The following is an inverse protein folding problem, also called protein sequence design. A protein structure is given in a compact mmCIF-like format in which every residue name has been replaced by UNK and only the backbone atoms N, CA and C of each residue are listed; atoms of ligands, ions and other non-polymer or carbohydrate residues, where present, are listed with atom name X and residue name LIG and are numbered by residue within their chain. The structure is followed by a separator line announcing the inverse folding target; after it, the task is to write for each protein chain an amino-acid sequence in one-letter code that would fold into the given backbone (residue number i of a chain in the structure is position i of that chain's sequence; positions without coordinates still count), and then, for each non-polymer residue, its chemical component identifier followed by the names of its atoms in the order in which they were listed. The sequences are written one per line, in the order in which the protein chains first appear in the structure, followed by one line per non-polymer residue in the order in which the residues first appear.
data_IF_698763095946
#
_entry.id   IF_698763095946
#
_cell.length_a   1.000
_cell.length_b   1.000
_cell.length_c   1.000
_cell.angle_alpha   90.00
_cell.angle_beta   90.00
_cell.angle_gamma   90.00
#
_symmetry.space_group_name_H-M   'P 1'
#
loop_
_entity.id
_entity.type
_entity.pdbx_description
1 polymer ?
#
# COMPACT_ATOMS: atom_id res chain seq x y z
N UNK A 1 29.17 -19.19 60.73
CA UNK A 1 27.82 -18.86 60.37
C UNK A 1 27.35 -17.31 60.15
N UNK A 2 27.69 -16.39 60.83
CA UNK A 2 27.30 -14.97 60.62
C UNK A 2 27.74 -14.15 59.08
N UNK A 3 28.67 -14.64 58.43
CA UNK A 3 29.32 -14.30 57.35
C UNK A 3 28.81 -15.08 56.06
N UNK A 4 27.51 -16.10 55.93
CA UNK A 4 26.80 -16.52 55.11
C UNK A 4 25.58 -15.73 54.49
N UNK A 5 25.30 -15.56 55.34
CA UNK A 5 23.76 -14.42 56.26
C UNK A 5 24.17 -13.00 54.99
N UNK A 6 25.18 -12.55 55.38
CA UNK A 6 25.70 -11.49 54.74
C UNK A 6 25.62 -11.25 52.70
N UNK A 7 26.29 -12.57 52.87
CA UNK A 7 26.68 -12.66 51.23
C UNK A 7 25.05 -13.44 50.31
N UNK A 8 23.93 -13.89 51.38
CA UNK A 8 22.54 -13.76 50.71
C UNK A 8 21.38 -12.63 50.86
N UNK A 9 21.61 -11.88 51.91
CA UNK A 9 21.51 -10.32 51.45
C UNK A 9 21.60 -9.52 50.56
N UNK A 10 22.83 -9.36 50.10
CA UNK A 10 23.55 -8.60 49.15
C UNK A 10 23.20 -9.08 47.84
N UNK A 11 22.50 -10.09 47.44
CA UNK A 11 22.00 -10.54 46.15
C UNK A 11 20.74 -10.42 46.21
N UNK A 12 20.24 -10.41 47.35
CA UNK A 12 18.82 -10.02 46.93
C UNK A 12 18.46 -8.70 46.72
N UNK A 13 19.40 -7.68 47.31
CA UNK A 13 18.98 -6.34 47.12
C UNK A 13 19.58 -6.02 45.62
N UNK A 14 20.13 -6.78 44.75
CA UNK A 14 20.97 -6.64 43.40
C UNK A 14 20.01 -7.07 42.62
N UNK A 15 18.92 -8.26 42.71
CA UNK A 15 17.70 -8.41 41.90
C UNK A 15 16.73 -7.86 41.53
N UNK A 16 16.43 -7.36 42.87
CA UNK A 16 15.32 -6.31 43.39
C UNK A 16 15.59 -4.84 42.44
N UNK A 17 16.60 -4.47 42.79
CA UNK A 17 17.03 -3.05 41.83
C UNK A 17 16.96 -3.43 40.29
N UNK A 18 17.41 -4.58 39.96
CA UNK A 18 17.00 -4.88 38.19
C UNK A 18 15.45 -5.21 38.15
N UNK A 19 15.31 -5.36 38.13
CA UNK A 19 13.70 -5.48 38.39
C UNK A 19 12.96 -4.34 38.43
N UNK A 20 13.05 -3.78 39.44
CA UNK A 20 12.92 -2.23 39.34
C UNK A 20 13.09 -1.52 38.04
N UNK A 21 14.33 -0.96 37.54
CA UNK A 21 14.51 -0.73 36.35
C UNK A 21 14.34 -1.69 35.06
N UNK A 22 14.13 -2.45 35.16
CA UNK A 22 12.92 -3.17 33.94
C UNK A 22 11.49 -3.22 34.17
N UNK A 23 10.72 -2.85 35.15
CA UNK A 23 9.31 -2.74 35.29
C UNK A 23 9.79 -0.92 35.25
N UNK A 24 10.09 0.34 35.36
CA UNK A 24 9.82 1.29 34.96
C UNK A 24 10.68 1.68 33.55
N UNK A 25 11.72 0.98 32.54
CA UNK A 25 11.46 0.89 31.33
C UNK A 25 10.59 0.08 30.62
N UNK A 26 9.97 -0.78 30.78
CA UNK A 26 8.64 -1.43 30.67
C UNK A 26 7.18 -0.40 30.74
N UNK A 27 7.19 0.48 32.05
CA UNK A 27 6.15 1.54 32.11
C UNK A 27 6.39 2.68 30.96
N UNK A 28 7.45 3.26 30.81
CA UNK A 28 7.93 4.73 30.12
C UNK A 28 7.78 3.82 28.52
N UNK A 29 7.43 2.32 27.91
CA UNK A 29 7.25 2.23 27.05
C UNK A 29 5.70 2.00 26.62
N UNK A 30 5.11 1.78 27.88
CA UNK A 30 3.56 1.52 27.72
C UNK A 30 2.34 3.07 27.93
N UNK A 31 3.24 4.07 28.27
CA UNK A 31 2.41 5.41 28.39
C UNK A 31 2.34 5.81 27.56
N UNK A 32 2.97 6.05 25.94
CA UNK A 32 2.56 6.47 24.82
C UNK A 32 1.46 5.33 23.75
N UNK A 33 0.48 6.10 24.33
CA UNK A 33 -0.99 5.39 23.90
C UNK A 33 -0.47 5.42 22.19
N UNK A 34 -0.40 4.06 21.70
CA UNK A 34 0.13 4.25 20.14
C UNK A 34 -1.11 4.61 19.41
N UNK A 35 -1.27 5.98 18.94
CA UNK A 35 -2.45 6.06 18.12
C UNK A 35 -2.10 4.70 16.70
N UNK A 36 -3.54 3.95 16.54
CA UNK A 36 -3.19 3.21 15.53
C UNK A 36 -2.99 3.32 14.07
N UNK A 37 -3.89 4.88 13.57
CA UNK A 37 -4.00 5.92 12.53
C UNK A 37 -2.19 6.22 12.26
N UNK A 38 -1.76 6.81 13.15
CA UNK A 38 -0.40 7.25 12.88
C UNK A 38 0.39 6.38 12.98
N UNK A 39 0.36 5.04 13.52
CA UNK A 39 1.35 3.91 13.47
C UNK A 39 0.90 3.40 11.74
N UNK A 40 -0.63 3.02 11.03
CA UNK A 40 -0.42 2.68 10.34
C UNK A 40 0.30 3.80 9.11
N UNK A 41 0.17 4.84 8.97
CA UNK A 41 0.36 5.94 8.62
C UNK A 41 1.97 5.70 8.07
N UNK A 42 2.69 5.76 9.60
CA UNK A 42 4.13 5.88 9.61
C UNK A 42 5.21 4.87 8.94
N UNK A 43 4.28 2.99 9.73
CA UNK A 43 4.26 2.01 9.10
C UNK A 43 4.44 1.33 7.96
N UNK A 44 3.31 1.75 6.69
CA UNK A 44 2.97 1.42 5.74
C UNK A 44 4.33 2.02 4.91
N UNK A 45 4.34 0.89 4.01
CA UNK A 45 5.40 0.85 2.52
C UNK A 45 4.61 0.66 1.34
N UNK A 46 5.30 0.94 0.44
CA UNK A 46 4.66 0.53 -1.41
C UNK A 46 5.30 -1.21 -1.18
N UNK A 47 4.81 -1.53 -1.36
CA UNK A 47 4.91 -3.38 -1.11
C UNK A 47 4.84 -4.14 -2.93
N UNK A 48 5.91 -4.77 -3.71
CA UNK A 48 6.00 -4.50 -4.80
C UNK A 48 6.78 -6.54 -4.94
N UNK A 49 6.88 -7.21 -3.73
CA UNK A 49 6.64 -8.38 -4.00
C UNK A 49 5.10 -8.63 -3.01
N UNK A 50 4.35 -10.34 -3.18
CA UNK A 50 3.43 -10.74 -2.93
C UNK A 50 3.64 -12.09 -3.07
N UNK A 51 2.92 -12.41 -2.03
CA UNK A 51 2.26 -14.02 -2.33
C UNK A 51 1.39 -14.55 -3.38
N UNK A 52 1.70 -15.53 -3.42
CA UNK A 52 0.62 -16.31 -4.26
C UNK A 52 -0.72 -16.06 -3.85
N UNK A 53 -1.44 -16.22 -2.59
CA UNK A 53 -2.30 -15.95 -2.33
C UNK A 53 -3.31 -15.08 -2.54
N UNK A 54 -4.34 -15.46 -2.79
CA UNK A 54 -5.70 -14.56 -3.19
C UNK A 54 -5.99 -13.58 -2.19
N UNK A 55 -6.76 -12.43 -2.72
CA UNK A 55 -7.45 -11.28 -1.84
C UNK A 55 -8.54 -11.82 -1.31
N UNK A 56 -9.20 -12.03 -0.18
CA UNK A 56 -10.80 -11.89 -0.64
C UNK A 56 -11.74 -11.12 -1.05
N UNK A 57 -12.38 -11.16 -1.77
CA UNK A 57 -13.27 -10.06 -2.31
C UNK A 57 -13.87 -8.92 -1.31
N UNK A 58 -14.10 -9.01 -0.55
CA UNK A 58 -15.13 -8.26 0.69
C UNK A 58 -14.12 -7.38 0.79
N UNK A 59 -12.79 -8.03 1.36
CA UNK A 59 -11.13 -6.85 1.85
C UNK A 59 -10.97 -5.84 0.43
N UNK A 60 -11.34 -6.39 -0.94
CA UNK A 60 -10.83 -5.70 -1.70
C UNK A 60 -12.22 -4.49 -2.20
N UNK A 61 -13.12 -4.97 -1.80
CA UNK A 61 -14.67 -3.97 -1.27
C UNK A 61 -14.26 -2.92 -0.36
N UNK A 62 -13.72 -3.60 0.63
CA UNK A 62 -13.83 -2.97 1.87
C UNK A 62 -12.55 -1.46 2.01
N UNK A 63 -11.27 -1.58 0.93
CA UNK A 63 -10.82 -1.16 0.78
C UNK A 63 -11.22 0.23 -0.24
N UNK A 64 -11.89 -0.46 -1.21
CA UNK A 64 -12.43 0.32 -2.08
C UNK A 64 -13.21 1.62 -1.34
N UNK A 65 -14.01 1.10 -0.70
CA UNK A 65 -14.94 1.71 0.33
C UNK A 65 -14.03 2.67 1.04
N UNK A 66 -13.38 1.99 1.50
CA UNK A 66 -12.59 2.92 2.49
C UNK A 66 -11.70 4.55 1.67
N UNK A 67 -11.85 4.23 0.54
CA UNK A 67 -11.08 5.16 -0.62
C UNK A 67 -12.04 5.63 -1.08
N UNK A 68 -13.38 5.84 -1.63
CA UNK A 68 -14.84 6.69 -1.85
C UNK A 68 -15.04 7.42 -0.53
N UNK A 69 -14.78 7.11 0.68
CA UNK A 69 -15.03 7.87 1.77
C UNK A 69 -14.13 9.11 1.64
N UNK A 70 -13.15 9.34 0.71
CA UNK A 70 -11.63 10.67 1.35
C UNK A 70 -12.49 11.77 0.85
N UNK A 71 -12.42 12.77 1.71
CA UNK A 71 -13.06 14.03 1.24
C UNK A 71 -12.70 14.34 -0.33
N UNK A 72 -13.83 15.24 -1.10
CA UNK A 72 -13.49 15.27 -2.50
C UNK A 72 -14.78 16.86 -2.87
N UNK A 73 -14.13 17.83 -3.75
CA UNK A 73 -13.94 18.82 -4.06
C UNK A 73 -16.06 18.57 -4.42
N UNK A 74 -16.77 19.54 -3.59
CA UNK A 74 -17.75 19.87 -3.47
C UNK A 74 -19.14 18.37 -3.32
N UNK A 75 -17.97 17.74 -2.76
CA UNK A 75 -18.65 15.96 -2.62
C UNK A 75 -19.26 15.39 -4.24
N UNK A 76 -18.53 16.16 -5.09
CA UNK A 76 -18.59 16.10 -6.46
C UNK A 76 -18.40 14.22 -6.95
N UNK A 77 -17.58 13.58 -6.50
CA UNK A 77 -17.39 11.93 -6.56
C UNK A 77 -17.14 11.93 -7.81
N UNK A 78 -16.66 12.57 -8.55
CA UNK A 78 -16.43 12.46 -10.18
C UNK A 78 -15.32 11.34 -10.46
N UNK A 79 -15.47 10.07 -9.62
CA UNK A 79 -14.38 9.11 -9.81
C UNK A 79 -15.51 7.69 -9.60
N UNK A 80 -14.77 6.65 -10.59
CA UNK A 80 -15.14 5.34 -10.68
C UNK A 80 -14.00 4.28 -10.23
N UNK A 81 -14.37 3.36 -9.53
CA UNK A 81 -13.38 2.24 -9.15
C UNK A 81 -13.55 1.06 -10.06
N UNK A 82 -12.58 0.34 -10.48
CA UNK A 82 -13.07 -0.93 -10.98
C UNK A 82 -11.73 -2.01 -10.27
N UNK A 83 -12.56 -3.36 -9.99
CA UNK A 83 -11.31 -4.09 -9.09
C UNK A 83 -11.61 -5.06 -9.87
N UNK A 84 -9.91 -5.78 -10.18
CA UNK A 84 -9.37 -6.56 -11.05
C UNK A 84 -8.70 -7.62 -10.33
N UNK A 85 -9.26 -8.80 -9.73
CA UNK A 85 -8.75 -9.85 -9.16
C UNK A 85 -8.81 -11.05 -10.16
N UNK A 86 -9.00 -11.39 -11.39
CA UNK A 86 -8.98 -11.96 -12.30
C UNK A 86 -7.47 -12.45 -12.66
N UNK A 87 -7.03 -14.20 -12.40
CA UNK A 87 -5.51 -14.18 -12.80
C UNK A 87 -5.58 -14.44 -13.95
N UNK A 88 -6.38 -14.61 -14.94
CA UNK A 88 -6.67 -14.78 -16.35
C UNK A 88 -6.42 -13.13 -17.52
N UNK A 89 -7.02 -12.41 -16.73
CA UNK A 89 -6.99 -10.93 -17.28
C UNK A 89 -5.52 -9.87 -16.72
N UNK A 90 -5.11 -10.29 -15.75
CA UNK A 90 -3.92 -10.18 -15.34
C UNK A 90 -2.58 -10.41 -16.31
N UNK A 91 -2.72 -11.61 -16.54
CA UNK A 91 -2.16 -12.43 -17.54
C UNK A 91 -1.91 -11.95 -18.88
N UNK A 92 -2.99 -12.22 -19.44
CA UNK A 92 -4.06 -11.33 -20.69
C UNK A 92 -2.90 -10.32 -21.02
N UNK A 93 -3.38 -9.26 -19.78
CA UNK A 93 -2.73 -8.31 -20.16
C UNK A 93 -1.72 -7.63 -20.32
N UNK A 94 -0.53 -8.30 -19.72
CA UNK A 94 0.67 -8.84 -19.08
C UNK A 94 1.17 -9.39 -20.62
N UNK A 95 0.57 -10.39 -21.33
CA UNK A 95 1.19 -10.85 -22.80
C UNK A 95 0.91 -9.71 -23.77
N UNK A 96 -0.20 -8.89 -23.54
CA UNK A 96 -0.22 -7.91 -24.38
C UNK A 96 0.50 -7.24 -24.79
N UNK A 97 1.17 -6.59 -23.31
CA UNK A 97 2.38 -5.65 -23.35
C UNK A 97 3.52 -6.07 -23.78
N UNK A 98 4.15 -7.30 -23.22
CA UNK A 98 4.74 -8.24 -23.87
C UNK A 98 5.16 -7.64 -25.31
N UNK A 99 4.78 -8.19 -25.79
CA UNK A 99 3.83 -8.24 -27.68
C UNK A 99 4.10 -7.07 -28.22
N UNK A 100 3.36 -5.69 -27.69
CA UNK A 100 3.56 -4.15 -27.57
C UNK A 100 5.09 -3.87 -27.47
N UNK A 101 5.90 -4.61 -26.15
CA UNK A 101 7.09 -4.06 -26.06
C UNK A 101 8.56 -4.81 -27.54
N UNK A 102 7.96 -6.00 -27.72
CA UNK A 102 8.93 -6.16 -28.62
C UNK A 102 9.57 -5.23 -29.67
N UNK A 103 11.01 -5.30 -29.66
CA UNK A 103 11.72 -4.68 -30.31
C UNK A 103 12.37 -2.89 -30.46
N UNK A 104 11.73 -3.02 -29.17
CA UNK A 104 12.13 -1.55 -28.05
C UNK A 104 12.64 -2.01 -26.87
N UNK A 105 13.49 -1.01 -26.20
CA UNK A 105 13.60 -0.97 -25.17
C UNK A 105 13.23 -1.73 -23.86
N UNK A 106 11.61 -1.57 -23.52
CA UNK A 106 10.87 -1.58 -22.67
C UNK A 106 10.64 -2.93 -22.83
N UNK A 107 11.08 -4.22 -23.59
CA UNK A 107 10.92 -5.89 -24.10
C UNK A 107 12.00 -5.95 -22.37
N UNK A 108 12.75 -5.60 -21.92
CA UNK A 108 14.24 -5.54 -21.04
C UNK A 108 13.19 -6.06 -20.10
N UNK A 109 12.04 -5.15 -19.90
CA UNK A 109 11.75 -5.78 -18.12
C UNK A 109 10.41 -6.75 -18.25
N UNK A 110 10.11 -7.75 -19.14
CA UNK A 110 9.55 -8.95 -19.83
C UNK A 110 11.06 -9.96 -19.78
N UNK A 111 12.09 -9.96 -19.78
CA UNK A 111 12.73 -10.59 -19.53
C UNK A 111 12.93 -11.42 -18.32
N UNK A 112 12.58 -10.71 -16.96
CA UNK A 112 11.87 -11.68 -15.88
C UNK A 112 11.49 -12.21 -15.72
N UNK A 113 12.14 -13.80 -15.23
CA UNK A 113 11.53 -15.24 -15.44
C UNK A 113 10.22 -14.89 -14.07
N UNK A 114 10.43 -13.98 -13.07
CA UNK A 114 9.45 -13.64 -11.72
C UNK A 114 8.41 -12.66 -12.17
N UNK A 115 8.58 -12.12 -13.34
CA UNK A 115 7.04 -11.60 -13.48
C UNK A 115 6.28 -12.51 -13.91
N UNK A 116 5.05 -12.10 -13.11
CA UNK A 116 3.85 -12.95 -13.47
C UNK A 116 2.90 -11.81 -13.89
N UNK A 117 2.64 -10.45 -13.59
CA UNK A 117 2.44 -9.43 -13.88
C UNK A 117 2.40 -7.94 -14.28
N UNK A 118 2.27 -7.16 -15.23
CA UNK A 118 3.05 -5.97 -14.71
C UNK A 118 2.46 -4.85 -13.94
N UNK A 119 1.80 -5.24 -13.38
CA UNK A 119 1.67 -4.92 -11.33
C UNK A 119 2.19 -5.03 -10.68
N UNK A 120 3.37 -5.26 -10.87
CA UNK A 120 4.01 -5.85 -9.86
C UNK A 120 4.07 -7.19 -9.47
N UNK A 121 3.57 -7.89 -9.77
CA UNK A 121 2.39 -9.39 -9.28
C UNK A 121 1.45 -9.27 -8.04
N UNK A 122 1.04 -8.15 -8.28
CA UNK A 122 -0.08 -8.25 -7.38
C UNK A 122 -1.17 -8.96 -7.77
N UNK A 123 -1.89 -9.85 -7.16
CA UNK A 123 -2.90 -10.66 -7.48
C UNK A 123 -4.34 -9.80 -7.63
N UNK A 124 -4.21 -8.83 -7.21
CA UNK A 124 -5.20 -7.67 -7.33
C UNK A 124 -5.17 -6.40 -7.60
N UNK A 125 -5.71 -5.92 -8.32
CA UNK A 125 -5.26 -4.52 -8.89
C UNK A 125 -6.79 -3.62 -9.08
N UNK A 126 -6.92 -2.79 -8.43
CA UNK A 126 -7.97 -1.20 -7.76
C UNK A 126 -7.54 -0.29 -8.70
N UNK A 127 -8.57 -0.35 -9.88
CA UNK A 127 -8.10 0.82 -10.85
C UNK A 127 -9.05 1.90 -10.72
N UNK A 128 -8.27 3.10 -10.45
CA UNK A 128 -9.25 4.50 -10.17
C UNK A 128 -9.34 5.44 -11.54
N UNK A 129 -10.34 5.57 -12.01
CA UNK A 129 -10.56 6.58 -13.04
C UNK A 129 -11.21 7.76 -12.60
N UNK A 130 -10.94 8.70 -13.00
CA UNK A 130 -11.50 10.38 -12.76
C UNK A 130 -12.66 11.06 -14.31
N UNK A 131 -13.09 11.69 -14.21
CA UNK A 131 -13.94 12.69 -15.21
C UNK A 131 -13.31 13.68 -14.72
N UNK A 132 -12.19 14.03 -15.96
CA UNK A 132 -11.67 15.23 -16.14
C UNK A 132 -12.17 16.99 -15.59
N UNK A 133 -11.59 17.65 -14.66
CA UNK A 133 -11.75 18.61 -13.37
C UNK A 133 -10.92 19.05 -13.14
N UNK A 134 -11.16 20.42 -12.24
CA UNK A 134 -10.16 21.10 -11.63
C UNK A 134 -9.55 20.41 -10.43
N UNK A 135 -10.09 19.88 -10.12
CA UNK A 135 -9.72 18.94 -8.51
C UNK A 135 -9.94 17.54 -8.57
N UNK A 136 -10.39 16.68 -9.36
CA UNK A 136 -10.58 15.56 -9.61
C UNK A 136 -9.45 14.23 -9.48
N UNK A 137 -8.41 15.48 -10.09
CA UNK A 137 -7.00 14.22 -9.77
C UNK A 137 -6.51 14.45 -7.95
N UNK A 138 -6.68 15.90 -7.21
CA UNK A 138 -6.48 15.31 -5.93
C UNK A 138 -7.17 15.23 -5.32
N UNK A 139 -8.71 14.58 -5.15
CA UNK A 139 -9.96 13.82 -5.10
C UNK A 139 -9.40 12.52 -5.21
N UNK A 140 -9.00 12.08 -6.39
CA UNK A 140 -8.39 10.74 -6.47
C UNK A 140 -7.27 10.37 -5.71
N UNK A 141 -6.13 10.79 -5.52
CA UNK A 141 -4.79 11.00 -4.57
C UNK A 141 -5.01 10.58 -2.96
N UNK A 142 -6.31 11.83 -2.57
CA UNK A 142 -7.16 11.15 -1.37
C UNK A 142 -7.56 9.68 -1.16
N UNK A 143 -7.68 10.05 -2.40
CA UNK A 143 -9.11 8.52 -2.23
C UNK A 143 -7.67 7.20 -2.21
N UNK A 144 -6.64 7.54 -2.93
CA UNK A 144 -5.31 6.44 -3.27
C UNK A 144 -5.24 6.00 -1.92
N UNK A 145 -5.15 7.64 -1.26
CA UNK A 145 -3.96 7.21 0.30
C UNK A 145 -5.08 6.71 1.35
N UNK A 146 -6.39 7.39 1.38
CA UNK A 146 -7.43 6.31 1.79
C UNK A 146 -7.28 4.71 1.73
N UNK A 147 -7.08 4.12 0.28
CA UNK A 147 -6.58 3.34 0.29
C UNK A 147 -5.87 1.66 0.50
N UNK A 148 -4.48 2.66 0.49
CA UNK A 148 -3.58 2.27 0.83
C UNK A 148 -3.67 1.95 2.74
N UNK A 149 -3.50 2.89 2.85
CA UNK A 149 -4.08 2.70 4.66
C UNK A 149 -4.69 1.86 5.07
N UNK A 150 -6.18 1.67 4.73
CA UNK A 150 -6.96 1.23 5.33
C UNK A 150 -6.42 -0.75 4.36
N UNK A 151 -5.64 -0.83 3.67
CA UNK A 151 -4.74 -1.87 2.63
C UNK A 151 -3.65 -2.65 3.73
N UNK A 152 -3.11 -1.82 4.72
CA UNK A 152 -2.30 -1.39 5.76
C UNK A 152 -2.80 -2.24 7.21
N UNK A 153 -3.97 -1.56 7.63
CA UNK A 153 -4.70 -2.31 8.49
C UNK A 153 -4.99 -3.18 8.35
N UNK A 154 -5.71 -3.46 7.09
CA UNK A 154 -6.02 -5.09 6.85
C UNK A 154 -5.29 -5.88 6.81
N UNK A 155 -3.69 -5.65 7.35
CA UNK A 155 -2.47 -6.76 7.04
C UNK A 155 -2.19 -6.87 5.99
N UNK A 156 -2.63 -5.89 4.82
CA UNK A 156 -2.75 -6.00 2.99
C UNK A 156 -0.66 -5.05 2.73
N UNK A 157 -0.36 -5.91 1.69
CA UNK A 157 0.28 -4.98 0.92
C UNK A 157 -0.02 -4.16 -0.29
N UNK A 158 0.48 -2.82 -0.78
CA UNK A 158 -0.28 -2.21 -1.78
C UNK A 158 0.64 -1.56 -2.05
N UNK A 159 0.64 -0.96 -3.34
CA UNK A 159 1.27 0.30 -3.70
C UNK A 159 0.27 0.61 -5.28
N UNK A 160 0.45 2.40 -4.79
CA UNK A 160 -0.37 3.26 -5.79
C UNK A 160 0.94 2.78 -7.42
N UNK A 161 0.29 3.07 -8.68
CA UNK A 161 0.83 3.13 -9.73
C UNK A 161 0.56 3.88 -10.98
N UNK A 162 1.13 4.39 -12.07
CA UNK A 162 0.25 4.73 -12.76
C UNK A 162 1.70 4.86 -14.10
N UNK A 163 2.22 3.85 -13.73
CA UNK A 163 3.62 3.57 -14.96
C UNK A 163 2.64 2.48 -15.82
N UNK A 164 1.81 1.13 -15.61
CA UNK A 164 0.86 0.44 -16.28
C UNK A 164 -0.14 0.81 -17.54
N UNK A 165 -0.66 2.25 -16.74
CA UNK A 165 -2.03 2.84 -17.29
C UNK A 165 -1.61 3.12 -19.12
N UNK A 166 -0.32 3.63 -19.13
CA UNK A 166 0.32 3.83 -20.49
C UNK A 166 -0.13 3.07 -21.85
N UNK A 167 -0.22 1.62 -20.96
CA UNK A 167 -0.63 0.75 -21.87
C UNK A 167 -1.96 1.02 -22.84
N UNK A 168 -3.09 1.55 -21.89
CA UNK A 168 -4.29 1.47 -22.05
C UNK A 168 -4.70 2.14 -23.18
N UNK A 169 -3.78 3.52 -23.44
CA UNK A 169 -3.81 4.32 -24.50
C UNK A 169 -3.32 3.70 -26.13
N UNK A 170 -2.75 2.50 -25.77
CA UNK A 170 -2.42 2.43 -26.85
C UNK A 170 -3.52 1.51 -27.55
N UNK A 171 -3.58 1.19 -29.42
CA UNK A 171 -4.60 0.55 -29.86
C UNK A 171 -4.80 -1.15 -29.26
N UNK A 172 -3.57 -2.08 -28.78
CA UNK A 172 -3.25 -3.27 -28.02
C UNK A 172 -3.95 -2.93 -26.42
N UNK A 173 -4.15 -1.88 -25.74
CA UNK A 173 -4.67 -1.82 -24.38
C UNK A 173 -6.23 -1.66 -24.18
N UNK A 174 -6.65 -1.25 -25.76
CA UNK A 174 -8.28 -0.91 -25.93
C UNK A 174 -9.32 -2.19 -25.72
N UNK A 175 -9.03 -2.66 -26.01
CA UNK A 175 -9.83 -4.09 -25.21
C UNK A 175 -9.78 -4.51 -23.96
N UNK A 176 -8.82 -4.22 -23.12
CA UNK A 176 -8.55 -4.05 -21.98
C UNK A 176 -9.38 -2.88 -20.61
N UNK A 177 -9.26 -1.68 -22.06
CA UNK A 177 -9.66 -0.52 -21.54
C UNK A 177 -11.31 -0.53 -21.23
N UNK A 178 -11.63 -0.84 -22.41
CA UNK A 178 -13.19 -1.54 -22.89
C UNK A 178 -13.94 -2.32 -21.83
N UNK A 179 -12.86 -3.69 -21.39
CA UNK A 179 -13.38 -4.66 -20.50
C UNK A 179 -13.46 -4.01 -18.89
N UNK A 180 -13.36 -2.98 -18.55
CA UNK A 180 -12.98 -2.42 -17.15
C UNK A 180 -14.62 -1.33 -17.31
N UNK A 181 -15.76 -0.87 -18.29
CA UNK A 181 -16.43 -0.91 -18.26
C UNK A 181 -16.49 0.77 -17.76
N UNK A 182 -15.66 1.38 -17.92
CA UNK A 182 -15.81 3.00 -17.64
C UNK A 182 -16.76 3.46 -18.35
N UNK A 183 -17.62 4.60 -17.35
CA UNK A 183 -18.23 6.02 -18.08
C UNK A 183 -17.77 6.72 -19.08
N UNK A 184 -18.73 7.13 -19.76
CA UNK A 184 -18.16 8.00 -21.17
C UNK A 184 -17.09 9.32 -20.36
N UNK A 185 -16.37 9.56 -20.92
CA UNK A 185 -15.33 11.13 -20.14
C UNK A 185 -15.07 10.85 -18.96
N UNK A 186 -14.87 9.46 -18.53
CA UNK A 186 -13.67 9.04 -17.64
C UNK A 186 -12.71 8.26 -18.25
N UNK A 187 -11.51 8.51 -17.58
CA UNK A 187 -9.87 8.45 -17.64
C UNK A 187 -9.99 7.42 -16.46
N UNK A 188 -8.74 6.54 -16.93
CA UNK A 188 -8.02 5.84 -15.65
C UNK A 188 -6.67 6.99 -15.58
N UNK A 189 -6.62 6.92 -14.01
CA UNK A 189 -5.76 8.33 -13.59
C UNK A 189 -4.47 7.55 -12.21
N UNK A 190 -4.94 6.27 -11.85
CA UNK A 190 -4.23 5.33 -10.91
C UNK A 190 -4.50 3.90 -10.68
N UNK A 191 -3.57 3.45 -10.34
CA UNK A 191 -4.03 2.19 -10.04
C UNK A 191 -3.30 1.37 -8.52
N UNK A 192 -3.95 0.57 -8.24
CA UNK A 192 -3.39 0.51 -6.56
C UNK A 192 -3.22 -0.96 -7.01
N UNK A 193 -2.39 -1.36 -6.63
CA UNK A 193 -1.74 -3.15 -6.48
C UNK A 193 -2.17 -3.30 -4.99
N UNK A 194 -2.57 -5.04 -5.01
CA UNK A 194 -3.13 -5.51 -3.22
C UNK A 194 -2.49 -6.81 -3.72
N UNK A 195 -2.21 -6.95 -1.82
CA UNK A 195 -2.29 -8.74 -2.10
C UNK A 195 -1.05 -8.74 -0.34
N UNK A 196 -1.18 -9.98 -0.10
CA UNK A 196 0.01 -10.49 1.21
C UNK A 196 1.27 -10.32 0.71
N UNK A 197 1.60 -8.91 1.33
CA UNK A 197 3.28 -8.66 1.27
C UNK A 197 4.08 -10.12 1.64
N UNK A 198 5.35 -9.96 0.34
CA UNK A 198 6.18 -10.91 0.23
C UNK A 198 7.43 -10.05 0.64
N UNK A 199 7.48 -9.17 1.26
CA UNK A 199 8.44 -8.21 1.45
C UNK A 199 8.64 -7.60 2.72
N UNK A 200 9.73 -6.43 3.72
CA UNK A 200 9.45 -5.92 4.12
C UNK A 200 10.35 -4.77 3.87
N UNK A 201 10.05 -3.60 3.24
CA UNK A 201 11.04 -2.53 2.82
C UNK A 201 11.10 -1.97 4.03
N UNK A 202 12.28 -1.44 3.95
CA UNK A 202 12.66 -0.27 4.94
C UNK A 202 12.47 0.93 4.98
N UNK A 203 11.79 1.54 6.05
CA UNK A 203 11.49 2.92 6.02
C UNK A 203 12.73 4.03 4.96
N UNK A 204 11.85 4.72 3.44
CA UNK A 204 12.87 5.68 3.04
C UNK A 204 13.01 6.96 3.77
N UNK A 205 13.86 7.71 4.31
CA UNK A 205 14.33 9.15 5.00
C UNK A 205 13.06 10.23 4.94
N UNK A 206 12.75 10.89 5.02
CA UNK A 206 11.78 12.19 4.92
C UNK A 206 12.52 13.92 5.22
N UNK A 207 12.43 14.37 4.21
CA UNK A 207 13.03 15.63 4.43
C UNK A 207 11.68 16.14 5.61
N UNK A 208 12.12 16.13 7.13
CA UNK A 208 11.38 17.23 8.22
C UNK A 208 11.47 18.50 7.63
N UNK A 209 12.67 19.41 6.97
CA UNK A 209 12.83 20.44 6.87
C UNK A 209 11.80 21.19 6.09
N UNK A 210 10.67 20.68 5.01
CA UNK A 210 9.99 21.22 4.74
C UNK A 210 8.78 22.09 5.58
N UNK A 211 8.55 21.08 6.78
CA UNK A 211 7.48 21.61 7.59
C UNK A 211 8.13 22.67 8.33
N UNK A 212 7.71 23.99 8.14
CA UNK A 212 8.01 25.35 8.99
C UNK A 212 6.30 25.90 9.76
N UNK A 213 6.85 26.55 10.43
CA UNK A 213 5.37 27.30 11.17
C UNK A 213 6.07 28.79 10.43
N UNK A 214 4.93 29.83 10.25
CA UNK A 214 4.48 30.62 9.90
C UNK A 214 4.25 31.83 11.00
N UNK A 215 4.74 32.69 11.66
CA UNK A 215 4.77 33.66 12.72
C UNK A 215 4.39 35.14 12.18
#
# INVERSE_FOLDING_TARGET
MKRLFIAAMALMMATSCCQKAEQACQKECCEKECNPVIETIMSRRSIRKYTDQAVPRELLYQIAECGINAPNGMNAQQWEVRIVDNPEWLKSITEAQRKAAEGTPMAKQFEDPALKNVFRNAPAVIFVAHKPGPCTQVDCGLMAGNMVLSAKSLGLGSIVMMGPLGFFSRPEGEPFLKSLGLSEGYQLLLCVGVGYADEEPAARPRNKEVIKYVE
#
